data_IF_550800652136
#
_entry.id   IF_550800652136
#
_cell.length_a   1.000
_cell.length_b   1.000
_cell.length_c   1.000
_cell.angle_alpha   90.00
_cell.angle_beta   90.00
_cell.angle_gamma   90.00
#
_symmetry.space_group_name_H-M   'P 1'
#
loop_
_entity.id
_entity.type
_entity.pdbx_description
1 polymer ?
#
# COMPACT_ATOMS: atom_id res chain seq x y z
N UNK A 1 -23.16 1.73 -41.27
CA UNK A 1 -22.79 1.83 -40.61
C UNK A 1 -21.79 0.64 -39.92
N UNK A 2 -20.06 0.35 -40.83
CA UNK A 2 -19.60 -0.97 -40.32
C UNK A 2 -18.76 -0.63 -39.74
N UNK A 3 -18.54 -0.98 -38.22
CA UNK A 3 -18.06 -0.39 -37.20
C UNK A 3 -16.90 -1.82 -37.13
N UNK A 4 -15.76 -1.86 -37.76
CA UNK A 4 -14.58 -2.71 -36.56
C UNK A 4 -13.85 -2.53 -36.18
N UNK A 5 -14.02 -3.52 -35.04
CA UNK A 5 -13.40 -3.50 -33.40
C UNK A 5 -12.39 -4.04 -33.72
N UNK A 6 -11.10 -3.92 -33.50
CA UNK A 6 -10.27 -4.28 -33.16
C UNK A 6 -10.01 -4.69 -31.56
N UNK A 7 -10.22 -5.85 -31.07
CA UNK A 7 -9.85 -6.32 -29.77
C UNK A 7 -8.10 -6.55 -29.51
N UNK A 8 -7.89 -5.65 -28.76
CA UNK A 8 -6.29 -5.74 -28.09
C UNK A 8 -6.05 -6.37 -26.66
N UNK A 9 -5.33 -7.23 -26.72
CA UNK A 9 -4.67 -7.65 -25.13
C UNK A 9 -4.82 -6.63 -23.79
N UNK A 10 -5.58 -6.96 -23.16
CA UNK A 10 -6.27 -6.11 -22.04
C UNK A 10 -5.09 -6.62 -20.57
N UNK A 11 -4.55 -7.61 -20.83
CA UNK A 11 -3.48 -8.66 -20.27
C UNK A 11 -2.10 -8.00 -20.08
N UNK A 12 -1.37 -7.33 -19.44
CA UNK A 12 0.23 -6.94 -19.87
C UNK A 12 1.19 -7.16 -18.39
N UNK A 13 1.86 -7.97 -18.79
CA UNK A 13 3.42 -8.59 -17.84
C UNK A 13 4.35 -7.92 -17.79
N UNK A 14 4.66 -7.34 -16.48
CA UNK A 14 5.82 -6.40 -16.27
C UNK A 14 6.73 -7.37 -15.70
N UNK A 15 8.14 -7.14 -16.17
CA UNK A 15 9.18 -7.39 -15.19
C UNK A 15 9.91 -6.31 -14.77
N UNK A 16 11.00 -6.03 -13.87
CA UNK A 16 11.94 -5.21 -13.92
C UNK A 16 12.67 -5.54 -12.44
N UNK A 17 13.80 -4.44 -12.87
CA UNK A 17 14.55 -4.47 -11.45
C UNK A 17 15.27 -3.22 -11.50
N UNK A 18 15.59 -3.48 -9.99
CA UNK A 18 15.66 -1.80 -9.60
C UNK A 18 17.26 -1.96 -8.50
N UNK A 19 17.68 -0.78 -8.35
CA UNK A 19 18.93 -0.79 -7.03
C UNK A 19 19.01 0.19 -6.33
N UNK A 20 19.00 -0.25 -5.16
CA UNK A 20 18.75 1.00 -4.40
C UNK A 20 19.55 0.84 -3.01
N UNK A 21 20.12 2.05 -2.61
CA UNK A 21 21.29 1.64 -1.17
C UNK A 21 20.67 0.84 -0.06
N UNK A 22 19.36 1.22 0.02
CA UNK A 22 18.76 0.41 1.73
C UNK A 22 18.16 -0.87 0.92
N UNK A 23 17.38 -0.82 -0.05
CA UNK A 23 17.26 -2.24 -0.36
C UNK A 23 17.72 -3.28 -1.40
N UNK A 24 19.21 -2.35 -1.70
CA UNK A 24 19.54 -3.33 -2.65
C UNK A 24 19.48 -3.84 -3.92
N UNK A 25 19.63 -4.81 -4.77
CA UNK A 25 18.81 -5.45 -6.20
C UNK A 25 17.33 -6.20 -5.63
N UNK A 26 15.84 -5.06 -6.16
CA UNK A 26 14.85 -5.30 -6.36
C UNK A 26 14.21 -6.09 -7.36
N UNK A 27 13.70 -7.16 -7.59
CA UNK A 27 13.31 -7.76 -9.00
C UNK A 27 11.38 -7.43 -8.69
N UNK A 28 11.26 -7.05 -9.73
CA UNK A 28 9.43 -6.87 -9.73
C UNK A 28 8.78 -7.59 -10.56
N UNK A 29 7.81 -8.20 -10.55
CA UNK A 29 7.09 -8.66 -11.39
C UNK A 29 5.69 -8.13 -11.37
N UNK A 30 4.69 -8.06 -11.93
CA UNK A 30 3.22 -7.60 -12.18
C UNK A 30 2.91 -7.84 -13.65
N UNK A 31 1.37 -8.26 -13.25
CA UNK A 31 0.58 -8.45 -13.95
C UNK A 31 -0.96 -7.99 -13.63
N UNK A 32 -1.07 -6.95 -14.63
CA UNK A 32 -2.22 -6.33 -14.87
C UNK A 32 -3.37 -6.96 -15.63
N UNK A 33 -4.53 -6.89 -15.56
CA UNK A 33 -5.51 -7.12 -16.46
C UNK A 33 -6.80 -5.58 -16.27
N UNK A 34 -6.28 -4.91 -17.94
CA UNK A 34 -7.66 -3.70 -17.29
C UNK A 34 -8.87 -4.13 -18.14
N UNK A 35 -9.36 -5.13 -18.19
CA UNK A 35 -10.80 -5.50 -18.98
C UNK A 35 -10.91 -7.00 -18.70
N UNK A 36 -10.90 -7.04 -16.81
CA UNK A 36 -11.04 -8.42 -16.51
C UNK A 36 -12.66 -8.90 -16.96
N UNK A 37 -12.36 -10.18 -17.42
CA UNK A 37 -13.66 -10.70 -18.09
C UNK A 37 -14.44 -9.75 -18.95
N UNK A 38 -14.10 -8.75 -19.53
CA UNK A 38 -14.58 -8.14 -20.44
C UNK A 38 -15.17 -6.91 -20.08
N UNK A 39 -15.57 -6.48 -19.08
CA UNK A 39 -16.30 -5.91 -17.47
C UNK A 39 -15.88 -3.94 -17.81
N UNK A 40 -14.71 -4.10 -17.87
CA UNK A 40 -13.84 -2.80 -18.04
C UNK A 40 -13.30 -2.76 -16.52
N UNK A 41 -13.05 -3.52 -15.84
CA UNK A 41 -12.67 -3.93 -14.29
C UNK A 41 -11.16 -4.61 -14.26
N UNK A 42 -10.55 -3.83 -13.49
CA UNK A 42 -9.19 -4.31 -13.28
C UNK A 42 -8.79 -5.01 -12.38
N UNK A 43 -8.41 -6.11 -12.66
CA UNK A 43 -7.65 -6.94 -12.05
C UNK A 43 -5.41 -7.01 -12.02
N UNK A 44 -5.27 -6.57 -10.71
CA UNK A 44 -3.54 -6.45 -10.52
C UNK A 44 -3.48 -7.51 -9.99
N UNK A 45 -1.75 -7.91 -10.38
CA UNK A 45 -0.73 -8.68 -9.10
C UNK A 45 0.40 -8.36 -8.99
N UNK A 46 0.89 -7.96 -7.99
CA UNK A 46 2.50 -7.50 -8.10
C UNK A 46 2.79 -8.61 -6.98
N UNK A 47 4.32 -8.78 -7.47
CA UNK A 47 5.41 -9.32 -6.29
C UNK A 47 6.76 -8.83 -6.44
N UNK A 48 7.19 -8.41 -5.48
CA UNK A 48 8.21 -8.06 -5.28
C UNK A 48 9.23 -8.18 -4.75
N UNK A 49 10.53 -8.60 -4.42
CA UNK A 49 11.92 -9.50 -3.53
C UNK A 49 12.85 -8.12 -4.11
N UNK A 50 13.43 -8.23 -2.59
CA UNK A 50 14.80 -7.63 -2.81
C UNK A 50 16.13 -8.95 -2.32
N UNK A 51 17.33 -8.88 -2.29
CA UNK A 51 18.29 -9.33 -2.06
C UNK A 51 19.17 -8.79 -0.44
N UNK A 52 18.00 -7.43 -0.30
CA UNK A 52 18.27 -7.81 1.60
C UNK A 52 16.60 -7.23 2.40
N UNK A 53 16.24 -8.77 2.33
CA UNK A 53 14.85 -9.10 3.27
C UNK A 53 13.80 -8.50 3.25
N UNK A 54 13.72 -7.86 1.81
CA UNK A 54 12.13 -7.27 1.94
C UNK A 54 11.47 -8.27 0.59
N UNK A 55 10.35 -8.50 0.99
CA UNK A 55 9.19 -9.03 0.28
C UNK A 55 8.24 -7.98 0.32
N UNK A 56 7.40 -8.21 -0.99
CA UNK A 56 5.77 -7.62 -0.93
C UNK A 56 5.43 -8.42 -2.01
N UNK A 57 4.14 -8.18 -1.72
CA UNK A 57 2.84 -8.98 -2.50
C UNK A 57 1.96 -8.47 -2.46
N UNK A 58 0.96 -8.18 -3.27
CA UNK A 58 -0.49 -7.38 -3.87
C UNK A 58 -1.10 -7.97 -4.91
N UNK A 59 -2.50 -7.94 -4.22
CA UNK A 59 -3.74 -8.67 -5.09
C UNK A 59 -4.59 -7.14 -5.29
N UNK A 60 -5.20 -6.57 -6.38
CA UNK A 60 -5.56 -5.17 -6.14
C UNK A 60 -6.71 -5.53 -7.75
N UNK A 61 -8.15 -5.11 -6.86
CA UNK A 61 -9.54 -5.43 -8.17
C UNK A 61 -9.39 -4.10 -8.09
N UNK A 62 -10.26 -3.30 -9.17
CA UNK A 62 -11.13 -1.99 -9.49
C UNK A 62 -12.18 -2.10 -9.93
N UNK A 63 -13.47 -1.91 -10.28
CA UNK A 63 -14.20 -1.47 -11.02
C UNK A 63 -14.60 -0.06 -11.17
N UNK A 64 -14.30 0.84 -11.77
CA UNK A 64 -14.40 1.89 -12.09
C UNK A 64 -16.11 2.16 -12.61
N UNK A 65 -16.61 1.61 -12.46
CA UNK A 65 -18.36 2.00 -12.68
C UNK A 65 -18.91 1.02 -12.40
N UNK A 66 -19.12 1.25 -11.25
CA UNK A 66 -20.77 -0.27 -10.79
C UNK A 66 -21.82 0.05 -11.97
N UNK A 67 -22.38 -0.94 -12.21
CA UNK A 67 -23.52 -1.32 -13.38
C UNK A 67 -24.92 -0.22 -12.67
N UNK A 68 -25.84 0.27 -13.38
CA UNK A 68 -26.76 0.78 -12.78
C UNK A 68 -26.39 2.49 -11.64
N UNK A 69 -25.09 2.39 -11.76
CA UNK A 69 -24.89 3.96 -10.62
C UNK A 69 -24.12 5.07 -11.86
N UNK A 70 -24.36 6.19 -11.00
CA UNK A 70 -24.06 7.67 -11.78
C UNK A 70 -22.64 7.53 -11.30
N UNK A 71 -21.45 6.81 -12.23
CA UNK A 71 -20.06 7.41 -11.80
C UNK A 71 -19.75 6.80 -10.52
N UNK A 72 -20.29 5.69 -10.04
CA UNK A 72 -19.61 5.16 -8.79
C UNK A 72 -18.64 3.99 -9.02
N UNK A 73 -17.30 4.22 -8.31
CA UNK A 73 -16.13 2.95 -8.37
C UNK A 73 -15.88 2.66 -7.13
N UNK A 74 -16.31 1.41 -7.23
CA UNK A 74 -15.36 0.35 -6.35
C UNK A 74 -13.93 -0.06 -6.30
N UNK A 75 -13.18 -0.43 -5.01
CA UNK A 75 -12.46 -1.54 -5.19
C UNK A 75 -11.58 -2.16 -3.93
N UNK A 76 -10.62 -3.26 -3.91
CA UNK A 76 -10.17 -3.78 -2.86
C UNK A 76 -8.62 -3.99 -3.21
N UNK A 77 -8.22 -4.25 -2.42
CA UNK A 77 -6.68 -5.04 -2.30
C UNK A 77 -6.02 -5.90 -1.01
N UNK A 78 -5.71 -6.48 -1.34
CA UNK A 78 -4.79 -7.46 -0.47
C UNK A 78 -3.46 -7.72 -0.50
N UNK A 79 -2.72 -7.38 0.80
CA UNK A 79 -1.49 -6.97 0.46
C UNK A 79 -0.65 -7.40 1.35
N UNK A 80 0.54 -8.69 0.87
CA UNK A 80 1.56 -8.60 2.33
C UNK A 80 2.66 -8.11 2.25
N UNK A 81 3.52 -7.65 3.22
CA UNK A 81 4.90 -6.92 2.80
C UNK A 81 5.78 -7.58 3.99
N UNK A 82 7.13 -8.01 3.84
CA UNK A 82 7.92 -8.17 5.15
C UNK A 82 9.25 -7.80 4.94
N UNK A 83 9.57 -6.95 6.05
CA UNK A 83 11.06 -5.80 5.79
C UNK A 83 11.39 -6.34 7.04
N UNK A 84 12.82 -6.87 6.81
CA UNK A 84 13.79 -6.83 7.68
C UNK A 84 15.33 -5.74 7.48
N UNK A 85 15.42 -5.29 8.78
CA UNK A 85 16.20 -4.25 8.57
C UNK A 85 17.64 -4.61 9.83
N UNK A 86 18.40 -5.86 9.42
CA UNK A 86 19.38 -6.15 9.44
C UNK A 86 20.53 -5.07 10.05
N UNK A 87 20.87 -3.75 9.49
CA UNK A 87 21.91 -2.92 9.74
C UNK A 87 21.48 -1.67 10.49
N UNK A 88 19.63 -1.74 10.84
CA UNK A 88 19.25 -0.46 11.91
C UNK A 88 19.63 -1.24 13.22
N UNK A 89 19.87 0.17 14.17
CA UNK A 89 19.88 -0.01 15.27
C UNK A 89 18.64 -0.70 16.28
N UNK A 90 17.83 -1.27 15.82
CA UNK A 90 16.56 -1.50 16.40
C UNK A 90 16.36 -3.02 16.02
N UNK A 91 17.08 -3.54 14.92
CA UNK A 91 17.42 -4.56 15.11
C UNK A 91 15.70 -5.78 14.33
N UNK A 92 14.58 -5.30 13.55
CA UNK A 92 13.43 -5.52 13.95
C UNK A 92 13.00 -5.94 12.25
N UNK A 93 12.17 -7.28 12.12
CA UNK A 93 11.75 -7.65 10.94
C UNK A 93 10.17 -7.14 11.04
N UNK A 94 9.48 -6.56 10.23
CA UNK A 94 8.19 -5.86 9.91
C UNK A 94 7.40 -6.85 9.24
N UNK A 95 6.30 -7.96 9.25
CA UNK A 95 5.73 -8.61 8.46
C UNK A 95 4.35 -7.53 8.86
N UNK A 96 3.49 -7.27 7.53
CA UNK A 96 2.14 -6.50 7.61
C UNK A 96 1.58 -7.47 6.38
N UNK A 97 0.37 -7.97 7.08
CA UNK A 97 -0.22 -8.13 6.15
C UNK A 97 -1.80 -7.15 6.59
N UNK A 98 -2.25 -6.43 5.12
CA UNK A 98 -3.46 -5.58 4.82
C UNK A 98 -4.18 -6.25 4.02
N UNK A 99 -5.47 -5.14 4.45
CA UNK A 99 -6.78 -5.59 3.42
C UNK A 99 -7.14 -3.91 3.08
N UNK A 100 -7.60 -3.61 2.36
CA UNK A 100 -8.32 -2.08 1.81
C UNK A 100 -9.60 -2.23 0.88
N UNK A 101 -9.89 -0.93 1.14
CA UNK A 101 -11.48 -1.13 0.73
C UNK A 101 -11.66 0.45 0.11
N UNK A 102 -11.96 0.65 -0.93
CA UNK A 102 -12.15 2.16 -1.59
C UNK A 102 -13.57 2.16 -1.97
N UNK A 103 -14.26 3.05 -1.95
CA UNK A 103 -15.76 3.71 -2.68
C UNK A 103 -15.27 5.12 -3.33
N UNK A 104 -15.69 5.31 -4.62
CA UNK A 104 -15.26 6.63 -5.39
C UNK A 104 -17.11 7.39 -5.84
N UNK A 105 -17.25 8.84 -6.09
CA UNK A 105 -17.89 9.03 -7.00
C UNK A 105 -17.98 10.02 -7.76
N UNK A 106 -17.45 10.22 -8.78
CA UNK A 106 -17.58 11.39 -9.96
C UNK A 106 -18.75 11.91 -10.02
N UNK A 107 -18.06 13.28 -9.65
CA UNK A 107 -19.02 14.33 -9.49
C UNK A 107 -19.66 15.00 -10.75
N UNK A 108 -18.38 15.33 -11.03
CA UNK A 108 -17.76 16.02 -13.23
C UNK A 108 -17.03 15.08 -13.73
N UNK A 109 -16.36 15.54 -15.01
CA UNK A 109 -15.88 14.88 -15.85
C UNK A 109 -13.94 14.96 -15.28
N UNK A 110 -13.76 15.59 -14.63
CA UNK A 110 -12.50 16.27 -13.50
C UNK A 110 -12.30 16.20 -11.96
N UNK A 111 -13.65 15.68 -11.23
CA UNK A 111 -13.89 15.54 -9.77
C UNK A 111 -14.22 14.73 -8.94
N UNK A 112 -13.65 14.09 -8.10
CA UNK A 112 -14.20 12.86 -7.53
C UNK A 112 -13.89 12.61 -5.63
N UNK A 113 -14.84 12.44 -5.39
CA UNK A 113 -15.17 12.05 -4.06
C UNK A 113 -14.85 11.03 -3.69
N UNK A 114 -13.89 10.01 -2.84
CA UNK A 114 -14.04 8.69 -2.57
C UNK A 114 -13.67 8.78 -0.81
N UNK A 115 -13.98 7.62 -0.54
CA UNK A 115 -13.83 7.06 0.76
C UNK A 115 -12.77 5.96 0.97
N UNK A 116 -12.12 5.57 1.65
CA UNK A 116 -11.38 4.50 2.00
C UNK A 116 -11.16 4.07 3.00
N UNK A 117 -11.03 2.58 3.40
CA UNK A 117 -10.35 1.74 4.83
C UNK A 117 -9.42 1.16 4.69
N UNK A 118 -9.01 0.91 5.48
CA UNK A 118 -8.19 -0.45 5.53
C UNK A 118 -7.61 -1.10 6.84
N UNK A 119 -7.92 -2.05 7.12
CA UNK A 119 -7.05 -2.91 8.11
C UNK A 119 -5.51 -3.66 7.87
N UNK A 120 -4.56 -3.31 8.67
CA UNK A 120 -3.25 -4.15 8.76
C UNK A 120 -3.26 -4.75 10.08
N UNK A 121 -2.90 -6.37 9.82
CA UNK A 121 -2.25 -7.33 11.07
C UNK A 121 -0.78 -6.86 10.93
N UNK A 122 0.24 -6.30 11.66
CA UNK A 122 1.73 -6.22 11.93
C UNK A 122 1.99 -6.70 12.83
N UNK A 123 3.37 -7.69 12.06
CA UNK A 123 3.98 -8.20 13.47
C UNK A 123 5.56 -7.72 13.46
N UNK A 124 5.64 -7.73 14.30
CA UNK A 124 7.19 -7.37 14.74
C UNK A 124 7.91 -8.38 15.24
N UNK A 125 8.79 -8.79 14.70
CA UNK A 125 10.17 -9.52 15.26
C UNK A 125 11.26 -9.28 15.28
N UNK A 126 12.18 -9.50 16.49
CA UNK A 126 13.34 -9.11 16.97
C UNK A 126 14.38 -9.74 17.00
N UNK A 127 15.46 -9.58 16.44
CA UNK A 127 16.34 -10.56 15.98
C UNK A 127 16.66 -11.16 17.40
N UNK A 128 16.92 -12.40 17.53
CA UNK A 128 17.81 -13.41 18.83
C UNK A 128 19.11 -12.37 18.60
N UNK A 129 19.44 -12.20 20.21
CA UNK A 129 20.67 -12.03 20.86
C UNK A 129 21.08 -10.59 21.23
N UNK A 130 20.50 -9.23 19.76
CA UNK A 130 20.91 -8.21 20.59
C UNK A 130 19.35 -7.20 21.27
N UNK A 131 18.35 -8.22 21.61
CA UNK A 131 16.73 -7.94 22.17
C UNK A 131 16.70 -8.51 23.07
N UNK A 132 16.43 -8.87 24.09
CA UNK A 132 16.29 -9.44 24.74
C UNK A 132 14.73 -9.06 25.98
N UNK A 133 13.98 -9.43 25.77
CA UNK A 133 12.96 -9.53 26.86
C UNK A 133 12.99 -10.12 28.33
N UNK A 134 12.58 -9.16 29.32
CA UNK A 134 12.64 -9.52 31.15
C UNK A 134 11.64 -10.02 31.35
N UNK A 135 11.69 -11.08 32.00
CA UNK A 135 10.08 -11.78 32.89
C UNK A 135 9.33 -10.33 33.19
N UNK A 136 9.63 -9.51 33.28
CA UNK A 136 8.89 -8.51 33.68
C UNK A 136 8.03 -7.72 32.43
N UNK A 137 8.23 -8.03 31.24
CA UNK A 137 8.06 -8.29 30.03
C UNK A 137 8.28 -6.72 29.27
N UNK A 138 9.64 -6.32 29.88
CA UNK A 138 10.50 -4.97 29.51
C UNK A 138 11.06 -5.79 28.26
N UNK A 139 11.30 -4.61 27.47
CA UNK A 139 12.54 -5.12 26.25
C UNK A 139 13.77 -4.19 26.37
N UNK A 140 15.01 -5.31 26.04
CA UNK A 140 16.27 -4.65 26.47
C UNK A 140 17.40 -4.54 24.86
N UNK A 141 18.11 -3.54 24.66
CA UNK A 141 19.40 -4.40 23.55
C UNK A 141 20.42 -3.84 24.31
N UNK A 142 21.14 -4.56 23.98
CA UNK A 142 22.85 -4.60 24.10
C UNK A 142 23.57 -3.76 23.12
N UNK A 143 23.88 -2.64 23.76
CA UNK A 143 25.47 -1.53 22.95
C UNK A 143 26.53 -1.68 23.58
N UNK A 144 27.42 -1.88 23.32
CA UNK A 144 28.58 -2.23 23.55
C UNK A 144 28.61 -2.81 25.31
N UNK A 145 27.96 -4.12 25.04
CA UNK A 145 28.36 -4.77 26.63
C UNK A 145 27.44 -4.13 27.46
N UNK A 146 26.17 -3.22 27.28
CA UNK A 146 25.60 -2.39 27.74
C UNK A 146 24.19 -2.76 27.81
N UNK A 147 22.75 -3.64 28.48
CA UNK A 147 21.70 -3.21 28.60
C UNK A 147 21.04 -2.27 28.42
N UNK A 148 19.97 -1.61 27.24
CA UNK A 148 19.59 -0.45 27.53
C UNK A 148 17.67 -1.15 27.05
N UNK A 149 16.97 -0.37 28.30
CA UNK A 149 15.41 -0.40 28.59
C UNK A 149 14.99 0.17 26.76
N UNK A 150 14.07 -0.40 26.26
CA UNK A 150 13.36 -0.38 24.84
C UNK A 150 12.01 -0.20 25.52
N UNK A 151 11.69 1.04 25.54
CA UNK A 151 9.80 1.41 25.42
C UNK A 151 9.28 1.33 24.25
N UNK A 152 8.30 0.72 24.36
CA UNK A 152 7.28 0.05 23.47
C UNK A 152 7.38 -0.67 22.17
N UNK A 153 7.87 -1.70 22.22
CA UNK A 153 8.14 -3.08 21.38
C UNK A 153 6.80 -4.16 21.51
N UNK A 154 6.10 -3.92 20.66
CA UNK A 154 5.12 -4.60 20.71
C UNK A 154 5.23 -5.83 19.30
N UNK A 155 5.20 -7.02 19.80
CA UNK A 155 5.15 -7.95 19.04
C UNK A 155 3.86 -8.19 17.86
N UNK A 156 3.04 -7.50 18.20
CA UNK A 156 1.89 -8.07 17.05
C UNK A 156 0.76 -6.91 17.44
N UNK A 157 0.00 -6.46 16.61
CA UNK A 157 -0.89 -5.03 16.68
C UNK A 157 -2.18 -5.47 15.48
N UNK A 158 -2.98 -4.73 15.37
CA UNK A 158 -3.99 -4.20 14.35
C UNK A 158 -4.08 -2.65 13.95
N UNK A 159 -3.62 -2.31 13.42
CA UNK A 159 -4.12 -0.84 12.49
C UNK A 159 -5.39 -1.01 11.53
N UNK A 160 -6.16 -0.52 12.20
CA UNK A 160 -7.40 0.20 11.06
C UNK A 160 -7.48 1.61 10.79
N UNK A 161 -7.94 2.44 9.58
CA UNK A 161 -8.22 3.86 8.92
C UNK A 161 -8.98 3.81 8.63
N UNK A 162 -9.41 4.72 8.13
CA UNK A 162 -10.55 5.87 6.90
C UNK A 162 -9.67 6.78 6.63
N UNK A 163 -9.55 6.98 5.15
CA UNK A 163 -9.16 8.13 4.26
C UNK A 163 -10.32 8.41 3.71
N UNK A 164 -10.58 9.46 3.94
CA UNK A 164 -11.63 9.98 2.67
C UNK A 164 -10.39 11.07 2.04
N UNK A 165 -10.79 11.02 0.27
CA UNK A 165 -10.29 11.80 -0.40
C UNK A 165 -10.92 12.39 -1.39
N UNK A 166 -10.56 13.54 -1.67
CA UNK A 166 -10.74 14.72 -2.98
C UNK A 166 -9.80 14.24 -4.23
N UNK A 167 -10.19 14.19 -5.69
CA UNK A 167 -9.06 14.86 -6.48
C UNK A 167 -10.06 15.44 -7.48
N UNK A 168 -8.93 15.97 -8.26
CA UNK A 168 -9.03 16.69 -9.49
C UNK A 168 -8.40 16.18 -10.33
N UNK A 169 -8.42 15.92 -11.59
CA UNK A 169 -8.01 15.49 -13.12
C UNK A 169 -8.21 16.41 -13.84
N UNK A 170 -7.16 16.87 -14.99
CA UNK A 170 -7.73 17.67 -16.20
C UNK A 170 -6.76 16.54 -17.12
N UNK A 171 -5.63 15.92 -16.68
CA UNK A 171 -5.14 15.89 -17.62
C UNK A 171 -5.09 14.58 -18.45
N UNK A 172 -4.95 15.15 -20.42
CA UNK A 172 -5.51 14.56 -21.19
C UNK A 172 -4.94 13.38 -21.85
N UNK A 173 -3.73 12.58 -20.16
CA UNK A 173 -3.28 10.90 -20.89
C UNK A 173 -3.17 10.77 -19.31
N UNK A 174 -3.43 9.85 -18.89
CA UNK A 174 -3.11 9.37 -17.31
C UNK A 174 -1.77 8.36 -17.40
N UNK A 175 -1.28 7.63 -18.16
CA UNK A 175 -0.30 7.22 -18.30
C UNK A 175 1.20 8.30 -18.53
N UNK A 176 0.90 8.81 -19.86
CA UNK A 176 1.96 10.15 -20.00
C UNK A 176 0.88 11.35 -20.70
N UNK A 177 0.84 12.01 -19.55
CA UNK A 177 0.60 13.37 -19.69
C UNK A 177 1.32 14.36 -19.96
N UNK A 178 0.64 14.72 -21.43
CA UNK A 178 1.60 16.14 -22.39
C UNK A 178 1.19 17.51 -21.86
N UNK A 179 -0.38 17.66 -20.97
CA UNK A 179 -0.67 18.77 -20.72
C UNK A 179 -1.71 18.90 -19.90
N UNK A 180 -2.35 19.30 -18.62
CA UNK A 180 -3.64 19.44 -17.40
C UNK A 180 -2.83 19.44 -16.20
N UNK A 181 -3.55 19.16 -15.27
CA UNK A 181 -2.91 19.22 -13.77
C UNK A 181 -3.84 18.13 -13.08
N UNK A 182 -3.21 17.77 -12.53
CA UNK A 182 -3.64 16.29 -11.09
C UNK A 182 -3.57 17.12 -9.39
N UNK A 183 -4.62 16.92 -9.02
CA UNK A 183 -4.21 17.58 -7.29
C UNK A 183 -5.19 16.55 -6.70
N UNK A 184 -4.57 16.03 -5.59
CA UNK A 184 -5.25 14.97 -4.74
C UNK A 184 -5.24 15.61 -3.37
N UNK A 185 -6.34 15.49 -2.43
CA UNK A 185 -6.37 15.71 -1.16
C UNK A 185 -6.90 14.87 -0.36
N UNK A 186 -6.29 14.25 0.70
CA UNK A 186 -6.65 12.99 1.52
C UNK A 186 -6.59 13.32 2.91
N UNK A 187 -7.41 13.37 3.86
CA UNK A 187 -6.96 12.90 5.16
C UNK A 187 -7.20 11.22 5.91
N UNK A 188 -6.17 11.57 6.89
CA UNK A 188 -6.35 10.02 7.08
C UNK A 188 -6.43 9.51 8.92
N UNK A 189 -7.54 9.24 9.45
CA UNK A 189 -7.71 8.71 10.67
C UNK A 189 -7.71 7.85 10.81
N UNK A 190 -6.52 6.95 11.94
CA UNK A 190 -6.69 5.65 12.58
C UNK A 190 -6.12 5.21 13.79
N UNK A 191 -6.75 4.21 13.82
CA UNK A 191 -5.86 3.80 15.35
C UNK A 191 -5.23 2.59 15.43
N UNK A 192 -4.84 2.22 16.02
CA UNK A 192 -3.65 0.82 16.11
C UNK A 192 -3.88 0.35 18.01
N UNK A 193 -4.53 -1.36 17.69
CA UNK A 193 -5.15 -2.01 18.93
C UNK A 193 -4.12 -2.74 18.73
N UNK A 194 -3.43 -3.26 20.22
CA UNK A 194 -2.08 -3.94 20.46
C UNK A 194 -2.38 -3.79 22.47
N UNK A 195 -1.03 -4.18 22.72
CA UNK A 195 -0.47 -3.86 24.08
C UNK A 195 -0.08 -2.35 23.88
N UNK A 196 -0.21 -1.06 23.22
CA UNK A 196 0.09 0.44 23.48
C UNK A 196 -0.63 0.14 22.11
N UNK A 197 -1.99 1.02 22.25
CA UNK A 197 -2.87 1.50 21.71
C UNK A 197 -2.09 2.71 21.47
N UNK A 198 -2.85 3.18 20.04
CA UNK A 198 -2.48 4.91 19.83
C UNK A 198 -3.30 5.33 18.74
N UNK A 199 -3.86 6.35 18.48
CA UNK A 199 -4.46 6.91 17.08
C UNK A 199 -3.59 8.20 16.65
N UNK A 200 -3.97 8.04 15.08
CA UNK A 200 -3.05 8.55 14.34
C UNK A 200 -3.88 9.85 13.27
N UNK A 201 -3.09 10.80 12.86
CA UNK A 201 -4.03 11.33 11.50
C UNK A 201 -2.87 11.88 10.52
N UNK A 202 -3.02 11.67 9.36
CA UNK A 202 -2.44 11.93 8.18
C UNK A 202 -2.85 13.15 7.04
N UNK A 203 -2.20 13.86 6.56
CA UNK A 203 -2.57 14.94 5.12
C UNK A 203 -1.68 14.70 4.27
N UNK A 204 -2.25 13.84 3.01
CA UNK A 204 -1.64 14.23 2.08
C UNK A 204 -1.99 15.00 0.58
N UNK A 205 -1.20 15.75 0.84
CA UNK A 205 -1.65 16.67 -0.56
C UNK A 205 -0.50 16.25 -2.00
N UNK A 206 -1.25 15.82 -2.56
CA UNK A 206 -0.46 15.45 -4.17
C UNK A 206 -0.45 16.62 -5.54
N UNK A 207 0.08 16.66 -5.84
CA UNK A 207 0.36 17.98 -6.90
C UNK A 207 0.93 17.64 -8.20
N UNK A 208 0.16 17.30 -9.38
CA UNK A 208 1.42 17.15 -10.80
C UNK A 208 0.93 17.92 -11.74
N UNK A 209 1.65 18.46 -12.16
CA UNK A 209 1.93 19.36 -14.04
C UNK A 209 2.58 18.86 -15.00
#
# INVERSE_FOLDING_TARGET
LILLIDEDRTAELQGGVAYGSETGFLGTLSLKDSNWRGKNQELGFTFEKSNKDYTSFSLDFFDPWIKNTDRVSWGWGLYKTSYGDSDSILFHDIDTLGFKVNIGKGFSKHFRLSLGAKVEYIKEKHENGKLQQAPNGRWYYNEAGSWKEIEGVDDKYVLWSIYPYISYDTRNNYLNPTSGTYGKFQIEGGHAGGYKSGSFGNVTLELRK
#
